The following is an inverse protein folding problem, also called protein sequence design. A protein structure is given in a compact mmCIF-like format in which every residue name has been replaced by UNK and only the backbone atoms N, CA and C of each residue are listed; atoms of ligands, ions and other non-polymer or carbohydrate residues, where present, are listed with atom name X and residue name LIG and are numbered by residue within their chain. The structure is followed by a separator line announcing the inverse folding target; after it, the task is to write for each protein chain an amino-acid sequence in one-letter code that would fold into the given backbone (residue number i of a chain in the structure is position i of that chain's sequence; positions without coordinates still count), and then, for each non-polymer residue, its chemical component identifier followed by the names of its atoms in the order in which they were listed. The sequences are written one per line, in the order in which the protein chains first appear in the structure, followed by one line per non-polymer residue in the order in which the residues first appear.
data_IF_633270385992
#
_entry.id   IF_633270385992
#
_cell.length_a   1.000
_cell.length_b   1.000
_cell.length_c   1.000
_cell.angle_alpha   90.00
_cell.angle_beta   90.00
_cell.angle_gamma   90.00
#
_symmetry.space_group_name_H-M   'P 1'
#
loop_
_entity.id
_entity.type
_entity.pdbx_description
1 polymer ?
#
# COMPACT_ATOMS: atom_id res chain seq x y z
N UNK A 1 -19.32 -12.33 38.71
CA UNK A 1 -20.71 -11.74 38.55
C UNK A 1 -19.56 -10.50 37.59
N UNK A 2 -19.85 -10.99 36.20
CA UNK A 2 -19.07 -10.06 34.88
C UNK A 2 -20.37 -9.32 34.42
N UNK A 3 -20.51 -8.32 34.40
CA UNK A 3 -21.12 -7.36 33.73
C UNK A 3 -20.72 -6.88 32.55
N UNK A 4 -22.12 -7.39 31.43
CA UNK A 4 -21.32 -6.69 30.25
C UNK A 4 -22.50 -5.37 30.03
N UNK A 5 -21.55 -4.45 29.60
CA UNK A 5 -22.09 -3.07 29.59
C UNK A 5 -22.51 -2.63 27.64
N UNK A 6 -23.45 -2.73 27.39
CA UNK A 6 -23.99 -2.29 26.35
C UNK A 6 -23.23 -1.29 25.99
N UNK A 7 -22.60 -1.27 24.93
CA UNK A 7 -21.62 0.06 23.81
C UNK A 7 -23.00 0.22 22.83
N UNK A 8 -23.47 1.24 23.45
CA UNK A 8 -24.67 2.02 22.25
C UNK A 8 -23.40 2.81 21.02
N UNK A 9 -23.22 1.82 19.98
CA UNK A 9 -22.58 2.31 18.92
C UNK A 9 -23.65 3.00 18.00
N UNK A 10 -23.63 4.57 18.70
CA UNK A 10 -24.33 5.45 17.71
C UNK A 10 -23.74 5.91 16.71
N UNK A 11 -24.10 5.71 15.14
CA UNK A 11 -23.28 5.70 14.05
C UNK A 11 -23.84 7.15 13.26
N UNK A 12 -23.17 8.19 14.07
CA UNK A 12 -23.64 9.55 13.47
C UNK A 12 -23.31 9.99 12.09
N UNK A 13 -23.10 9.11 11.11
CA UNK A 13 -22.55 9.52 9.84
C UNK A 13 -23.38 9.16 9.01
N UNK A 14 -23.69 10.13 7.84
CA UNK A 14 -24.19 8.99 6.48
C UNK A 14 -22.80 8.32 6.07
N UNK A 15 -23.82 6.94 5.30
CA UNK A 15 -23.14 5.84 4.93
C UNK A 15 -21.89 6.46 3.52
N UNK A 16 -20.95 6.25 3.64
CA UNK A 16 -20.12 6.87 2.37
C UNK A 16 -20.25 5.39 1.97
N UNK A 17 -20.71 5.56 0.51
CA UNK A 17 -21.10 4.44 -0.16
C UNK A 17 -20.00 3.84 -0.64
N UNK A 18 -18.86 4.93 -1.99
CA UNK A 18 -17.97 4.90 -2.23
C UNK A 18 -16.73 4.23 -1.76
N UNK A 19 -16.97 3.86 0.40
CA UNK A 19 -15.66 3.92 1.23
C UNK A 19 -15.16 2.10 0.59
N UNK A 20 -16.52 1.27 0.28
CA UNK A 20 -16.01 -0.39 -0.33
C UNK A 20 -15.10 -0.22 -1.63
N UNK A 21 -15.58 0.77 -2.58
CA UNK A 21 -14.99 0.47 -3.70
C UNK A 21 -13.34 0.85 -3.92
N UNK A 22 -13.26 1.74 -3.03
CA UNK A 22 -12.25 2.73 -2.68
C UNK A 22 -11.48 1.46 -1.94
N UNK A 23 -11.79 0.98 -0.75
CA UNK A 23 -10.77 -0.17 -0.18
C UNK A 23 -10.90 -1.22 -1.02
N UNK A 24 -11.47 -1.55 -2.18
CA UNK A 24 -11.30 -2.60 -3.14
C UNK A 24 -10.35 -2.45 -3.82
N UNK A 25 -10.19 -1.18 -4.64
CA UNK A 25 -9.51 -1.06 -5.56
C UNK A 25 -7.90 -0.86 -4.57
N UNK A 26 -8.21 0.03 -3.69
CA UNK A 26 -6.53 0.07 -2.82
C UNK A 26 -6.31 -1.23 -2.65
N UNK A 27 -7.01 -2.36 -2.59
CA UNK A 27 -6.62 -3.82 -2.14
C UNK A 27 -6.35 -4.28 -3.27
N UNK A 28 -6.65 -4.33 -4.67
CA UNK A 28 -6.07 -4.87 -5.45
C UNK A 28 -5.28 -4.07 -5.96
N UNK A 29 -5.02 -3.19 -6.14
CA UNK A 29 -3.39 -2.16 -6.73
C UNK A 29 -2.26 -2.68 -5.50
N UNK A 30 -2.39 -2.62 -4.09
CA UNK A 30 -1.54 -3.47 -3.14
C UNK A 30 -1.14 -4.71 -3.45
N UNK A 31 -1.79 -6.05 -3.64
CA UNK A 31 -1.95 -7.29 -4.62
C UNK A 31 -0.52 -7.22 -5.08
N UNK A 32 -1.16 -6.59 -6.27
CA UNK A 32 -0.22 -6.62 -7.42
C UNK A 32 0.76 -5.74 -7.13
N UNK A 33 1.06 -5.02 -6.29
CA UNK A 33 2.13 -3.70 -6.12
C UNK A 33 3.61 -4.44 -6.50
N UNK A 34 4.00 -5.68 -6.01
CA UNK A 34 5.33 -5.96 -6.26
C UNK A 34 5.52 -6.62 -7.43
N UNK A 35 4.19 -7.40 -8.12
CA UNK A 35 4.09 -7.94 -9.81
C UNK A 35 5.01 -7.02 -10.98
N UNK A 36 4.87 -6.10 -11.03
CA UNK A 36 5.55 -5.20 -11.67
C UNK A 36 5.66 -3.73 -11.00
N UNK A 37 7.01 -3.41 -10.54
CA UNK A 37 7.34 -2.28 -9.89
C UNK A 37 7.43 -1.21 -10.97
N UNK A 38 7.31 -1.62 -12.24
CA UNK A 38 7.57 -0.24 -13.60
C UNK A 38 6.40 0.06 -13.62
N UNK A 39 5.25 -0.39 -13.57
CA UNK A 39 4.06 -0.21 -13.86
C UNK A 39 3.35 1.08 -12.75
N UNK A 40 3.53 1.84 -11.97
CA UNK A 40 2.86 2.38 -11.01
C UNK A 40 1.30 3.23 -11.54
N UNK A 41 1.73 3.81 -12.82
CA UNK A 41 0.26 4.44 -13.19
C UNK A 41 -0.25 3.52 -13.72
N UNK A 42 -0.05 2.89 -14.48
CA UNK A 42 -0.54 1.77 -15.69
C UNK A 42 -1.46 0.59 -14.50
N UNK A 43 -0.85 0.71 -13.25
CA UNK A 43 -1.47 -0.56 -12.49
C UNK A 43 -2.74 -0.02 -12.24
N UNK A 44 -2.65 1.60 -11.09
CA UNK A 44 -3.57 1.94 -10.77
C UNK A 44 -4.73 2.52 -11.73
N UNK A 45 -4.71 2.78 -12.87
CA UNK A 45 -5.31 2.79 -14.14
C UNK A 45 -5.82 1.55 -14.76
N UNK A 46 -5.38 0.67 -15.04
CA UNK A 46 -5.82 -0.60 -15.27
C UNK A 46 -6.95 -1.54 -14.38
N UNK A 47 -6.60 -1.41 -12.98
CA UNK A 47 -8.16 -1.34 -11.92
C UNK A 47 -8.80 -0.70 -11.74
N UNK A 48 -8.73 0.74 -12.12
CA UNK A 48 -9.80 1.98 -12.13
C UNK A 48 -10.47 1.84 -13.44
N UNK A 49 -10.33 1.40 -14.43
CA UNK A 49 -11.29 0.92 -15.26
C UNK A 49 -12.13 -0.38 -15.25
N UNK A 50 -11.67 -1.02 -13.75
CA UNK A 50 -12.92 -2.15 -13.52
C UNK A 50 -13.94 -2.03 -12.68
N UNK A 51 -13.95 0.01 -12.54
CA UNK A 51 -15.01 0.92 -11.46
C UNK A 51 -15.54 1.77 -12.44
N UNK A 52 -16.70 1.82 -11.69
CA UNK A 52 -17.60 2.50 -12.26
C UNK A 52 -17.21 4.16 -12.51
N UNK A 53 -17.48 5.06 -13.52
CA UNK A 53 -16.58 6.38 -13.42
C UNK A 53 -17.39 7.18 -12.37
N UNK A 54 -18.00 7.07 -11.72
CA UNK A 54 -18.76 8.33 -10.59
C UNK A 54 -18.08 7.52 -9.40
N UNK A 55 -17.36 6.76 -8.69
CA UNK A 55 -17.07 6.35 -7.77
C UNK A 55 -16.32 6.54 -6.56
N UNK A 56 -15.10 7.47 -7.86
CA UNK A 56 -13.65 8.10 -7.00
C UNK A 56 -13.46 9.27 -7.07
N UNK A 57 -12.94 10.11 -6.31
CA UNK A 57 -12.47 11.27 -6.33
C UNK A 57 -10.55 11.12 -6.46
N UNK A 58 -10.79 12.11 -6.81
CA UNK A 58 -9.11 12.43 -7.37
C UNK A 58 -7.75 12.65 -5.70
N UNK A 59 -8.38 12.66 -5.23
CA UNK A 59 -8.30 12.56 -3.52
C UNK A 59 -7.75 11.25 -3.45
N UNK A 60 -9.18 10.20 -3.40
CA UNK A 60 -8.93 8.89 -3.38
C UNK A 60 -7.45 8.26 -4.33
N UNK A 61 -7.28 8.88 -5.37
CA UNK A 61 -6.37 8.23 -6.61
C UNK A 61 -5.20 8.48 -5.69
N UNK A 62 -4.62 9.79 -5.24
CA UNK A 62 -3.87 10.01 -4.30
C UNK A 62 -3.26 9.37 -3.60
N UNK A 63 -4.47 8.57 -2.78
CA UNK A 63 -4.19 8.14 -1.33
C UNK A 63 -3.49 6.46 -1.90
N UNK A 64 -4.51 5.76 -2.91
CA UNK A 64 -4.35 4.78 -3.55
C UNK A 64 -2.72 4.51 -4.41
N UNK A 65 -2.42 5.78 -4.52
CA UNK A 65 -1.16 6.04 -5.18
C UNK A 65 0.03 5.94 -4.20
N UNK A 66 0.09 6.28 -3.20
CA UNK A 66 0.76 6.69 -1.83
C UNK A 66 0.43 4.64 -1.07
N UNK A 67 -0.26 4.57 -1.31
CA UNK A 67 -0.37 2.64 -0.27
C UNK A 67 0.34 1.98 -1.54
N UNK A 68 0.38 2.18 -2.64
CA UNK A 68 1.09 1.57 -3.74
C UNK A 68 2.67 1.92 -3.41
N UNK A 69 2.64 2.57 -3.38
CA UNK A 69 4.33 3.03 -2.71
C UNK A 69 4.63 2.68 -1.74
N UNK A 70 3.81 2.93 -0.76
CA UNK A 70 4.28 2.37 0.49
C UNK A 70 4.16 1.04 0.42
N UNK A 71 3.46 -0.15 0.03
CA UNK A 71 3.80 -1.74 -0.77
C UNK A 71 4.85 -1.67 -1.24
N UNK A 72 5.34 -1.41 -2.04
CA UNK A 72 6.58 -1.19 -3.36
C UNK A 72 8.01 -1.15 -2.17
N UNK A 73 7.74 -0.02 -1.22
CA UNK A 73 9.20 0.50 -0.54
C UNK A 73 8.85 -0.95 0.36
N UNK A 74 8.47 -1.73 0.94
CA UNK A 74 8.46 -2.86 1.44
C UNK A 74 9.72 -3.72 1.08
N UNK A 75 9.76 -3.79 -0.48
CA UNK A 75 10.87 -4.86 -0.78
C UNK A 75 12.50 -4.24 -0.63
N UNK A 76 12.34 -2.59 -0.84
CA UNK A 76 13.68 -2.40 -0.71
C UNK A 76 14.48 -2.40 0.90
N UNK A 77 16.00 -2.27 1.18
CA UNK A 77 15.99 -2.16 2.41
C UNK A 77 15.95 -0.62 3.07
N UNK A 78 15.97 -0.15 4.41
CA UNK A 78 15.80 0.88 4.64
C UNK A 78 17.23 1.58 4.28
N UNK A 79 17.02 2.70 4.01
CA UNK A 79 18.11 3.48 3.86
C UNK A 79 18.92 3.55 5.18
N UNK A 80 20.57 3.23 4.94
CA UNK A 80 21.17 3.90 6.06
C UNK A 80 21.24 5.14 6.44
N UNK A 81 21.51 5.43 8.43
CA UNK A 81 21.44 6.68 8.63
C UNK A 81 23.06 6.96 9.14
N UNK A 82 23.40 6.24 8.89
CA UNK A 82 24.94 6.07 9.40
C UNK A 82 25.94 5.72 8.34
N UNK A 83 27.17 6.19 8.66
CA UNK A 83 28.31 5.67 7.64
C UNK A 83 28.41 4.33 7.76
N UNK A 84 28.91 4.14 9.20
CA UNK A 84 28.90 2.33 9.80
C UNK A 84 27.91 1.39 8.52
N UNK A 85 26.66 1.75 8.97
CA UNK A 85 25.25 1.28 8.23
C UNK A 85 25.32 1.53 6.83
N UNK A 86 26.28 2.31 6.34
CA UNK A 86 25.85 2.16 4.57
C UNK A 86 27.26 1.35 4.16
N UNK A 87 28.93 1.12 5.21
CA UNK A 87 29.22 -0.02 4.60
C UNK A 87 28.82 -1.04 4.77
N UNK A 88 28.03 -1.60 5.90
CA UNK A 88 27.14 -2.84 6.19
C UNK A 88 26.65 -3.58 5.13
N UNK A 89 25.54 -2.05 4.75
CA UNK A 89 24.84 -2.52 3.68
C UNK A 89 25.17 -2.91 2.18
N UNK A 90 26.47 -2.13 2.03
CA UNK A 90 27.50 -1.85 0.78
C UNK A 90 27.49 -3.62 0.82
N UNK A 91 28.57 -4.09 1.52
CA UNK A 91 28.60 -5.61 1.74
C UNK A 91 27.88 -6.39 1.82
N UNK A 92 26.69 -6.13 2.61
CA UNK A 92 25.75 -6.96 2.33
C UNK A 92 24.64 -7.57 1.16
N UNK A 93 24.90 -6.24 0.21
CA UNK A 93 24.47 -6.13 -1.04
C UNK A 93 25.70 -7.16 -1.94
N UNK A 94 26.70 -6.93 -1.76
CA UNK A 94 27.95 -7.33 -2.56
C UNK A 94 27.85 -9.28 -2.36
N UNK A 95 27.55 -9.48 -1.40
CA UNK A 95 27.74 -10.91 -0.57
C UNK A 95 26.33 -11.71 -1.40
N UNK A 96 25.19 -10.96 -1.14
CA UNK A 96 23.70 -11.81 -2.01
C UNK A 96 24.23 -11.80 -3.26
N UNK A 97 24.82 -10.75 -4.45
CA UNK A 97 24.81 -11.13 -5.55
C UNK A 97 25.92 -11.98 -6.23
N UNK A 98 26.95 -11.65 -4.78
CA UNK A 98 28.29 -12.69 -5.82
C UNK A 98 28.84 -13.94 -5.05
N UNK A 99 28.15 -13.95 -3.77
CA UNK A 99 28.91 -14.95 -3.21
C UNK A 99 27.46 -16.42 -3.04
N UNK A 100 26.34 -16.34 -3.38
CA UNK A 100 25.59 -16.93 -3.71
C UNK A 100 25.88 -18.59 -4.32
N UNK A 101 26.78 -19.10 -4.22
CA UNK A 101 27.25 -20.15 -5.02
C UNK A 101 27.03 -21.20 -4.35
#
# INVERSE_FOLDING_TARGET
MTAIVPVQLEHNHDKDERKLERQQLRTQVKQKATDDMTARPKLIRTELHTFSDNVLESSDLRSIAQSLYRERRKVYPVLPKTREEVHTSSSKFHDHYYNQG
#
